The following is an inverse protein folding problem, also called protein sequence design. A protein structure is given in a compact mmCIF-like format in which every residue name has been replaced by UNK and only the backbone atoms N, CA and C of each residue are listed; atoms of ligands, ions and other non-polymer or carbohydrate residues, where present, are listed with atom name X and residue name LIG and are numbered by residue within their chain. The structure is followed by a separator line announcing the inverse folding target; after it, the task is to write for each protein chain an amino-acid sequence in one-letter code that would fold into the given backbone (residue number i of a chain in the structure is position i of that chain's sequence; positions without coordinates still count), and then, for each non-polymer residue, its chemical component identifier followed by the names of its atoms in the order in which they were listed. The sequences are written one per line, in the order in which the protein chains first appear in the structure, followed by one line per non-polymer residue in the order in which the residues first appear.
data_IF_014366033521
#
_entry.id   IF_014366033521
#
_cell.length_a   1.000
_cell.length_b   1.000
_cell.length_c   1.000
_cell.angle_alpha   90.00
_cell.angle_beta   90.00
_cell.angle_gamma   90.00
#
_symmetry.space_group_name_H-M   'P 1'
#
loop_
_entity.id
_entity.type
_entity.pdbx_description
1 polymer ?
#
# COMPACT_ATOMS: atom_id res chain seq x y z
N UNK A 1 19.02 1.08 -18.80
CA UNK A 1 18.47 0.87 -17.12
C UNK A 1 17.24 1.04 -17.75
N UNK A 2 16.33 0.29 -17.46
CA UNK A 2 15.26 0.11 -17.32
C UNK A 2 13.96 0.78 -16.27
N UNK A 3 13.92 2.38 -16.59
CA UNK A 3 12.78 3.27 -16.05
C UNK A 3 11.83 2.69 -15.72
N UNK A 4 11.94 1.85 -13.88
CA UNK A 4 10.43 1.82 -13.54
C UNK A 4 9.29 2.63 -13.20
N UNK A 5 8.28 2.61 -13.48
CA UNK A 5 6.91 2.95 -13.23
C UNK A 5 6.57 3.06 -11.95
N UNK A 6 6.48 4.57 -10.98
CA UNK A 6 6.06 4.51 -10.18
C UNK A 6 3.82 4.43 -10.26
N UNK A 7 3.52 3.39 -9.58
CA UNK A 7 1.81 3.91 -9.55
C UNK A 7 1.67 4.17 -8.16
N UNK A 8 1.32 4.96 -8.00
CA UNK A 8 0.09 5.56 -5.88
C UNK A 8 -1.35 5.19 -6.27
N UNK A 9 -1.15 4.53 -4.69
CA UNK A 9 -2.97 4.59 -4.92
C UNK A 9 -2.38 5.07 -3.17
N UNK A 10 -4.03 5.95 -3.16
CA UNK A 10 -4.71 7.01 -1.82
C UNK A 10 -6.12 5.97 -1.77
N UNK A 11 -6.18 5.13 -0.88
CA UNK A 11 -7.50 4.90 -0.18
C UNK A 11 -7.98 4.89 1.09
N UNK A 12 -9.16 4.42 0.94
CA UNK A 12 -9.27 4.18 3.04
C UNK A 12 -8.91 3.30 4.16
N UNK A 13 -8.51 3.86 4.92
CA UNK A 13 -7.72 3.04 5.79
C UNK A 13 -8.38 2.10 7.11
N UNK A 14 -9.97 2.07 6.88
CA UNK A 14 -10.75 1.41 7.36
C UNK A 14 -10.15 -0.01 7.84
N UNK A 15 -10.38 -0.45 8.63
CA UNK A 15 -9.52 -2.13 9.09
C UNK A 15 -10.59 -2.88 8.82
N UNK A 16 -12.26 -2.53 8.54
CA UNK A 16 -13.29 -3.34 7.61
C UNK A 16 -13.86 -2.86 6.39
N UNK A 17 -13.64 -2.50 5.70
CA UNK A 17 -13.85 -1.84 4.18
C UNK A 17 -14.46 -3.16 3.88
N UNK A 18 -15.71 -2.55 2.69
CA UNK A 18 -17.15 -3.05 2.70
C UNK A 18 -16.19 -4.61 0.98
N UNK A 19 -16.81 -5.52 1.17
CA UNK A 19 -16.52 -6.43 0.50
C UNK A 19 -16.11 -6.28 -0.85
N UNK A 20 -16.99 -5.46 -1.32
CA UNK A 20 -17.02 -4.98 -2.91
C UNK A 20 -15.74 -4.25 -3.03
N UNK A 21 -15.27 -3.43 -2.61
CA UNK A 21 -14.09 -2.27 -2.43
C UNK A 21 -12.96 -3.20 -2.14
N UNK A 22 -12.79 -4.24 -1.40
CA UNK A 22 -11.79 -4.85 -1.09
C UNK A 22 -11.59 -5.52 -2.69
N UNK A 23 -12.55 -6.35 -2.86
CA UNK A 23 -12.03 -7.32 -4.08
C UNK A 23 -11.89 -6.10 -5.17
N UNK A 24 -12.62 -5.41 -5.50
CA UNK A 24 -11.59 -3.71 -6.26
C UNK A 24 -10.37 -3.74 -6.42
N UNK A 25 -9.78 -3.32 -4.67
CA UNK A 25 -8.18 -3.44 -4.49
C UNK A 25 -7.21 -4.50 -4.78
N UNK A 26 -8.34 -5.64 -4.68
CA UNK A 26 -7.32 -6.68 -4.65
C UNK A 26 -7.03 -6.99 -6.51
N UNK A 27 -8.09 -6.81 -7.36
CA UNK A 27 -8.54 -7.07 -9.31
C UNK A 27 -7.51 -5.92 -9.38
N UNK A 28 -7.61 -4.55 -9.19
CA UNK A 28 -6.55 -3.52 -9.29
C UNK A 28 -5.25 -3.95 -8.91
N UNK A 29 -4.53 -4.60 -7.98
CA UNK A 29 -3.40 -4.80 -7.69
C UNK A 29 -2.70 -5.94 -8.52
N UNK A 30 -3.67 -7.48 -8.66
CA UNK A 30 -3.80 -8.16 -9.73
C UNK A 30 -2.82 -7.99 -11.13
N UNK A 31 -4.23 -6.80 -11.49
CA UNK A 31 -4.16 -6.69 -12.75
C UNK A 31 -2.46 -5.46 -12.95
N UNK A 32 -1.84 -4.88 -12.47
CA UNK A 32 -0.46 -4.23 -12.05
C UNK A 32 0.48 -5.19 -12.05
N UNK A 33 -0.13 -6.79 -11.67
CA UNK A 33 1.22 -7.65 -11.63
C UNK A 33 1.95 -8.66 -12.81
N UNK A 34 1.22 -8.40 -14.12
CA UNK A 34 1.58 -7.79 -15.03
C UNK A 34 2.69 -7.70 -15.31
N UNK A 35 2.88 -6.33 -14.64
CA UNK A 35 4.15 -5.27 -15.31
C UNK A 35 4.78 -5.54 -13.97
N UNK A 36 5.04 -6.43 -13.25
CA UNK A 36 5.85 -6.37 -11.66
C UNK A 36 7.56 -6.07 -11.69
N UNK A 37 7.67 -6.31 -13.25
CA UNK A 37 9.12 -5.94 -13.57
C UNK A 37 9.57 -4.22 -13.96
N UNK A 38 8.27 -4.16 -13.89
CA UNK A 38 8.13 -2.56 -14.88
C UNK A 38 7.39 -1.30 -13.64
N UNK A 39 6.74 -2.12 -12.66
CA UNK A 39 5.59 -1.08 -11.71
C UNK A 39 6.47 -1.45 -10.13
N UNK A 40 6.34 -0.23 -9.50
CA UNK A 40 6.49 -0.11 -8.06
C UNK A 40 5.16 0.31 -7.53
N UNK A 41 4.73 -0.20 -6.65
CA UNK A 41 3.31 0.37 -6.51
C UNK A 41 3.51 1.29 -5.12
N UNK A 42 2.90 2.02 -5.07
CA UNK A 42 3.18 3.27 -4.10
C UNK A 42 1.81 3.23 -3.72
N UNK A 43 2.23 3.61 -1.96
CA UNK A 43 0.69 3.87 -1.22
C UNK A 43 1.25 4.63 0.28
N UNK A 44 0.28 5.20 0.59
CA UNK A 44 0.19 5.97 1.71
C UNK A 44 0.52 4.85 3.31
N UNK A 45 0.54 3.47 2.84
CA UNK A 45 1.87 2.57 3.50
C UNK A 45 0.56 1.66 5.00
N UNK A 46 -0.39 2.05 5.40
CA UNK A 46 -0.89 1.69 6.59
C UNK A 46 -2.56 1.33 5.92
N UNK A 47 -3.07 0.00 6.55
CA UNK A 47 -4.33 0.08 6.89
C UNK A 47 -4.60 -0.38 5.83
N UNK A 48 -6.32 -0.55 5.93
CA UNK A 48 -7.57 -0.73 4.93
C UNK A 48 -7.50 -1.52 3.41
N UNK A 49 -7.83 -0.39 2.32
CA UNK A 49 -7.91 -1.03 1.17
C UNK A 49 -6.09 -0.86 0.65
N UNK A 50 -5.18 -0.11 1.27
CA UNK A 50 -4.14 0.15 0.54
C UNK A 50 -3.48 -1.11 1.21
N UNK A 51 -3.27 -1.37 2.59
CA UNK A 51 -2.69 -2.71 2.48
C UNK A 51 -3.43 -3.93 1.79
N UNK A 52 -4.34 -4.16 1.66
CA UNK A 52 -5.11 -5.19 0.84
C UNK A 52 -4.40 -4.88 -0.53
N UNK A 53 -3.94 -4.14 -1.64
CA UNK A 53 -3.59 -3.92 -2.42
C UNK A 53 -2.11 -4.32 -2.65
N UNK A 54 -1.42 -3.61 -1.88
CA UNK A 54 -0.13 -4.24 -1.20
C UNK A 54 0.51 -5.22 -0.84
N UNK A 55 -0.60 -6.08 -0.59
CA UNK A 55 -0.41 -7.28 -0.36
C UNK A 55 -0.53 -8.24 -1.00
N UNK A 56 -2.05 -8.15 -1.74
CA UNK A 56 -1.98 -8.46 -3.03
C UNK A 56 -0.90 -8.92 -4.50
N UNK A 57 -0.24 -7.37 -4.24
CA UNK A 57 1.31 -7.17 -5.31
C UNK A 57 2.63 -7.96 -4.58
N UNK A 58 2.59 -7.62 -3.17
CA UNK A 58 3.63 -8.41 -2.43
C UNK A 58 3.84 -9.87 -2.65
N UNK A 59 3.20 -10.22 -2.58
CA UNK A 59 2.32 -11.94 -2.95
C UNK A 59 2.64 -12.10 -3.72
N UNK A 60 2.05 -11.44 -5.04
CA UNK A 60 2.62 -11.91 -6.27
C UNK A 60 3.83 -11.30 -7.27
N UNK A 61 4.87 -11.32 -6.30
CA UNK A 61 6.69 -10.67 -6.33
C UNK A 61 6.73 -9.34 -6.84
N UNK A 62 5.98 -8.77 -6.75
CA UNK A 62 6.06 -7.33 -7.27
C UNK A 62 6.54 -6.46 -5.96
N UNK A 63 7.23 -5.32 -6.03
CA UNK A 63 7.99 -4.26 -5.27
C UNK A 63 6.82 -3.42 -4.92
N UNK A 64 6.94 -2.46 -3.10
CA UNK A 64 6.37 -1.58 -2.94
C UNK A 64 6.76 -0.59 -2.01
N UNK A 65 6.24 0.47 -2.08
CA UNK A 65 6.70 1.41 -1.46
C UNK A 65 5.76 1.96 -0.42
N UNK A 66 5.88 2.19 0.99
CA UNK A 66 5.01 3.07 1.51
C UNK A 66 5.37 4.23 2.09
N UNK A 67 4.55 5.23 2.14
CA UNK A 67 5.01 6.26 2.71
C UNK A 67 3.87 6.44 3.86
N UNK A 68 4.67 6.77 4.89
CA UNK A 68 4.35 6.33 5.95
C UNK A 68 4.19 7.95 6.82
N UNK A 69 3.05 8.16 7.14
CA UNK A 69 2.63 9.65 8.22
C UNK A 69 3.11 9.20 9.99
N UNK A 70 3.27 10.45 10.29
CA UNK A 70 4.15 10.50 11.41
C UNK A 70 3.15 9.37 12.66
N UNK A 71 1.68 9.39 12.40
CA UNK A 71 0.97 9.08 13.11
C UNK A 71 1.15 7.71 13.63
N UNK A 72 1.30 6.56 12.20
CA UNK A 72 1.67 5.24 11.94
C UNK A 72 3.08 4.98 12.07
N UNK A 73 4.03 6.15 12.02
CA UNK A 73 5.66 5.52 12.13
C UNK A 73 6.15 4.64 13.23
N UNK A 74 5.26 4.78 14.31
CA UNK A 74 5.30 3.98 15.77
C UNK A 74 4.77 2.70 16.34
N UNK A 75 3.21 2.57 15.07
CA UNK A 75 2.71 1.38 15.52
C UNK A 75 3.22 0.13 15.53
N UNK A 76 3.15 -0.72 16.42
CA UNK A 76 3.17 -2.25 16.27
C UNK A 76 2.30 -3.03 15.32
N UNK A 77 2.91 -4.05 15.37
CA UNK A 77 2.13 -5.02 14.59
C UNK A 77 0.92 -5.60 15.16
N UNK A 78 0.50 -5.41 16.27
CA UNK A 78 -1.03 -5.67 16.70
C UNK A 78 -1.86 -4.62 16.53
N UNK A 79 -1.02 -2.99 15.92
CA UNK A 79 -2.13 -2.30 15.32
C UNK A 79 -3.03 -2.10 14.09
N UNK A 80 -4.08 -1.61 14.12
CA UNK A 80 -5.22 -2.09 13.06
C UNK A 80 -4.59 -1.54 11.40
N UNK A 81 -4.02 -0.84 11.50
CA UNK A 81 -3.21 0.23 10.66
C UNK A 81 -2.11 -0.41 10.23
N UNK A 82 -1.02 -1.68 10.64
CA UNK A 82 0.01 -1.65 10.47
C UNK A 82 0.63 -2.79 9.48
N UNK A 83 0.72 -2.39 8.44
CA UNK A 83 0.95 -3.22 6.98
C UNK A 83 2.80 -3.93 7.13
N UNK A 84 2.67 -5.04 7.33
CA UNK A 84 3.94 -5.59 6.96
C UNK A 84 4.38 -5.85 5.31
N UNK A 85 3.55 -4.79 4.37
CA UNK A 85 3.48 -4.94 3.06
C UNK A 85 4.48 -3.75 1.91
N UNK A 86 4.68 -2.91 2.94
CA UNK A 86 5.63 -1.88 2.84
C UNK A 86 7.05 -2.61 2.62
N UNK A 87 7.33 -3.20 1.42
CA UNK A 87 8.56 -3.54 1.40
C UNK A 87 9.95 -2.47 1.28
N UNK A 88 9.29 -1.44 1.10
CA UNK A 88 10.65 -0.38 1.33
C UNK A 88 9.39 1.04 1.99
N UNK A 89 9.66 0.90 3.46
CA UNK A 89 8.70 1.80 4.20
C UNK A 89 9.69 3.55 4.15
N UNK A 90 8.69 4.46 3.95
CA UNK A 90 9.60 5.95 4.02
C UNK A 90 8.78 6.41 4.97
N UNK A 91 9.58 6.80 6.14
CA UNK A 91 9.05 7.37 7.17
C UNK A 91 9.18 9.08 7.27
N UNK A 92 7.99 9.66 6.90
CA UNK A 92 7.22 10.62 6.18
C UNK A 92 8.27 12.27 7.34
N UNK A 93 7.96 12.30 8.49
CA UNK A 93 7.67 13.34 9.35
C UNK A 93 6.78 13.60 9.19
N UNK A 94 5.43 13.62 8.40
CA UNK A 94 4.64 13.87 7.61
C UNK A 94 2.69 13.60 8.35
N UNK A 95 2.13 14.83 8.36
CA UNK A 95 0.56 14.03 8.48
C UNK A 95 0.34 13.26 7.71
N UNK A 96 -1.02 12.52 8.13
CA UNK A 96 -1.72 12.26 6.55
C UNK A 96 -2.96 13.56 6.47
N UNK A 97 -3.06 14.44 7.14
CA UNK A 97 -4.04 15.96 7.15
C UNK A 97 -4.32 16.07 5.86
N UNK A 98 -5.36 15.62 5.09
CA UNK A 98 -6.44 15.73 3.94
C UNK A 98 -7.07 16.73 4.72
N UNK A 99 -7.06 17.95 4.08
CA UNK A 99 -8.43 18.29 4.81
C UNK A 99 -8.82 19.03 3.32
#
# INVERSE_FOLDING_TARGET
MNRRILVAIGASSDPNPPSAAADKARSFARALLRYRDEVILMSGGDGGLMRIACREFVEGGGLTIGIIPVEDEVIGEDHPRYSPYNVIPILSGMTYQMR
#
